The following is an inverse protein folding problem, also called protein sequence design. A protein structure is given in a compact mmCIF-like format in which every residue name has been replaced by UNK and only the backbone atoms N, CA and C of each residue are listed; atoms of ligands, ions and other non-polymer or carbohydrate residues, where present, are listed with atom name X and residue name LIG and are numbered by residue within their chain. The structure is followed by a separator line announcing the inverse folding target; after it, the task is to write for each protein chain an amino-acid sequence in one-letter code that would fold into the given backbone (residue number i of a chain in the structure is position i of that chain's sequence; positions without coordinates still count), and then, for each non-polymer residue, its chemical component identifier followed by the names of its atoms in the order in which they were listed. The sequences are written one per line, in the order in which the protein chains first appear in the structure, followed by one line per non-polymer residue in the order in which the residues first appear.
data_IF_463042822791
#
_entry.id   IF_463042822791
#
_cell.length_a   1.000
_cell.length_b   1.000
_cell.length_c   1.000
_cell.angle_alpha   90.00
_cell.angle_beta   90.00
_cell.angle_gamma   90.00
#
_symmetry.space_group_name_H-M   'P 1'
#
loop_
_entity.id
_entity.type
_entity.pdbx_description
1 polymer ?
#
# COMPACT_ATOMS: atom_id res chain seq x y z
N UNK A 1 -16.96 20.73 -24.46
CA UNK A 1 -16.14 19.81 -25.03
C UNK A 1 -14.99 19.93 -23.72
N UNK A 2 -14.90 18.38 -23.23
CA UNK A 2 -13.87 18.84 -22.03
C UNK A 2 -12.71 18.29 -22.94
N UNK A 3 -12.02 19.55 -23.15
CA UNK A 3 -10.48 19.36 -23.54
C UNK A 3 -9.80 17.94 -22.91
N UNK A 4 -9.10 17.01 -23.67
CA UNK A 4 -8.85 15.63 -22.81
C UNK A 4 -8.32 16.36 -21.55
N UNK A 5 -8.28 15.77 -19.99
CA UNK A 5 -7.75 16.41 -19.08
C UNK A 5 -6.25 15.29 -19.22
N UNK A 6 -5.22 15.94 -19.54
CA UNK A 6 -4.22 14.41 -20.34
C UNK A 6 -2.87 14.64 -19.64
N UNK A 7 -3.16 14.43 -18.18
CA UNK A 7 -1.85 14.16 -17.33
C UNK A 7 -1.82 12.53 -17.03
N UNK A 8 -2.95 12.08 -16.65
CA UNK A 8 -3.40 10.43 -16.78
C UNK A 8 -3.01 10.15 -17.66
N UNK A 9 -3.71 9.72 -18.82
CA UNK A 9 -3.06 9.01 -19.50
C UNK A 9 -1.94 9.51 -20.13
N UNK A 10 -1.51 10.71 -20.40
CA UNK A 10 0.48 10.84 -20.91
C UNK A 10 1.37 10.11 -19.94
N UNK A 11 0.89 10.55 -18.54
CA UNK A 11 1.74 9.37 -17.90
C UNK A 11 1.91 8.18 -17.76
N UNK A 12 0.62 8.48 -18.13
CA UNK A 12 0.63 6.01 -18.39
C UNK A 12 1.46 5.50 -19.56
N UNK A 13 0.94 6.41 -20.49
CA UNK A 13 2.14 5.87 -21.96
C UNK A 13 3.40 6.58 -21.92
N UNK A 14 3.98 7.64 -20.73
CA UNK A 14 5.31 8.27 -20.64
C UNK A 14 5.92 7.02 -19.34
N UNK A 15 5.71 6.73 -18.87
CA UNK A 15 5.91 6.14 -17.69
C UNK A 15 5.49 4.22 -17.20
N UNK A 16 4.56 3.95 -17.86
CA UNK A 16 3.12 2.75 -17.92
C UNK A 16 2.62 3.43 -16.78
N UNK A 17 1.63 2.19 -16.54
CA UNK A 17 0.75 2.23 -15.14
C UNK A 17 1.12 2.31 -14.06
N UNK A 18 1.90 3.18 -13.25
CA UNK A 18 2.54 2.93 -12.29
C UNK A 18 1.71 2.26 -11.11
N UNK A 19 0.31 2.58 -10.78
CA UNK A 19 -0.62 2.52 -9.89
C UNK A 19 -0.75 0.91 -9.94
N UNK A 20 -1.04 0.74 -11.16
CA UNK A 20 -1.48 -0.80 -11.59
C UNK A 20 -0.14 -1.73 -11.11
N UNK A 21 0.81 -1.85 -11.12
CA UNK A 21 2.38 -2.40 -11.14
C UNK A 21 2.80 -2.17 -9.93
N UNK A 22 2.22 -1.27 -8.81
CA UNK A 22 2.86 -1.00 -7.74
C UNK A 22 1.99 -2.00 -6.70
N UNK A 23 0.15 -2.16 -7.02
CA UNK A 23 -0.47 -3.04 -6.67
C UNK A 23 -0.59 -4.22 -6.93
N UNK A 24 0.45 -4.73 -7.88
CA UNK A 24 0.76 -6.31 -8.66
C UNK A 24 1.90 -6.56 -7.63
N UNK A 25 2.52 -5.62 -7.40
CA UNK A 25 4.09 -5.72 -6.16
C UNK A 25 3.38 -5.89 -5.05
N UNK A 26 2.81 -4.86 -4.54
CA UNK A 26 2.49 -4.79 -3.33
C UNK A 26 1.28 -6.46 -2.79
N UNK A 27 1.22 -7.10 -3.44
CA UNK A 27 -0.01 -8.52 -3.63
C UNK A 27 1.04 -9.75 -3.75
N UNK A 28 2.27 -9.38 -4.36
CA UNK A 28 3.21 -10.46 -4.99
C UNK A 28 4.26 -10.19 -3.33
N UNK A 29 4.61 -9.27 -2.95
CA UNK A 29 5.04 -9.26 -1.76
C UNK A 29 4.07 -9.24 -0.29
N UNK A 30 2.86 -9.38 -0.48
CA UNK A 30 2.25 -9.62 0.42
C UNK A 30 2.30 -11.26 0.73
N UNK A 31 1.78 -11.69 -0.67
CA UNK A 31 2.11 -13.50 -0.52
C UNK A 31 3.15 -13.86 0.30
N UNK A 32 4.56 -13.67 -0.28
CA UNK A 32 5.77 -13.95 0.14
C UNK A 32 5.87 -13.64 1.36
N UNK A 33 5.47 -12.44 2.15
CA UNK A 33 5.59 -12.26 3.34
C UNK A 33 4.96 -13.31 4.10
N UNK A 34 3.37 -13.96 3.62
CA UNK A 34 2.57 -14.44 4.35
C UNK A 34 3.29 -16.05 4.14
N UNK A 35 3.97 -16.55 3.30
CA UNK A 35 4.81 -17.74 3.14
C UNK A 35 5.91 -17.60 4.06
N UNK A 36 6.37 -17.04 4.57
CA UNK A 36 7.48 -16.47 5.24
C UNK A 36 7.07 -16.64 6.82
N UNK A 37 5.99 -16.09 7.02
CA UNK A 37 5.09 -16.12 8.25
C UNK A 37 5.11 -17.43 8.80
N UNK A 38 4.42 -17.83 8.27
CA UNK A 38 3.79 -19.48 8.56
C UNK A 38 4.80 -20.30 8.36
N UNK A 39 6.16 -20.24 8.10
CA UNK A 39 7.19 -20.32 8.47
C UNK A 39 8.29 -20.45 9.92
N UNK A 40 7.90 -18.88 10.10
CA UNK A 40 8.56 -18.72 11.07
C UNK A 40 8.06 -19.00 12.47
N UNK A 41 8.83 -19.54 13.41
CA UNK A 41 8.46 -19.93 14.98
C UNK A 41 7.39 -18.57 15.45
N UNK A 42 6.53 -19.24 16.23
CA UNK A 42 5.72 -18.43 16.61
C UNK A 42 6.48 -17.34 17.87
N UNK A 43 6.08 -16.27 17.42
CA UNK A 43 7.08 -15.20 18.57
C UNK A 43 6.15 -15.37 19.60
N UNK A 44 6.87 -15.17 20.52
CA UNK A 44 6.70 -14.92 21.85
C UNK A 44 6.07 -13.64 22.33
N UNK A 45 5.04 -13.38 22.72
CA UNK A 45 4.23 -12.07 23.00
C UNK A 45 5.31 -11.17 24.10
N UNK A 46 6.00 -10.42 23.50
CA UNK A 46 6.84 -9.18 24.51
C UNK A 46 6.61 -8.55 23.29
N UNK A 47 5.04 -7.94 23.44
CA UNK A 47 4.63 -6.30 22.93
C UNK A 47 5.42 -4.93 23.08
N UNK A 48 6.04 -4.28 22.61
CA UNK A 48 5.97 -2.75 22.81
C UNK A 48 4.84 -1.94 22.04
N UNK A 49 4.16 -1.05 22.25
CA UNK A 49 3.04 -0.32 21.89
C UNK A 49 4.06 0.46 20.27
N UNK A 50 2.85 -0.32 19.23
CA UNK A 50 3.03 1.00 18.03
C UNK A 50 2.74 2.32 18.60
N UNK A 51 3.80 3.08 18.14
CA UNK A 51 3.88 4.69 17.50
C UNK A 51 3.05 5.30 16.55
N UNK A 52 2.80 4.75 16.22
CA UNK A 52 1.92 4.84 14.41
C UNK A 52 0.34 5.28 15.01
N UNK A 53 0.32 6.13 15.54
CA UNK A 53 -0.70 6.96 15.92
C UNK A 53 -1.31 7.31 14.51
N UNK A 54 -2.54 7.05 13.76
CA UNK A 54 -3.20 7.51 12.94
C UNK A 54 -3.51 8.82 13.34
N UNK A 55 -2.91 10.05 13.03
CA UNK A 55 -4.18 11.10 13.38
C UNK A 55 -5.50 11.63 13.19
N UNK A 56 -5.93 11.15 13.93
CA UNK A 56 -7.45 11.31 13.77
C UNK A 56 -8.21 12.41 13.85
N UNK A 57 -8.53 12.80 12.56
CA UNK A 57 -9.13 14.69 12.90
C UNK A 57 -10.39 14.57 13.83
N UNK A 58 -10.29 15.77 14.46
CA UNK A 58 -11.36 16.03 15.77
C UNK A 58 -12.66 15.66 15.21
N UNK A 59 -13.61 14.84 15.61
CA UNK A 59 -14.75 14.85 15.45
C UNK A 59 -15.61 15.92 15.87
N UNK A 60 -15.82 16.79 15.34
CA UNK A 60 -16.87 18.28 16.03
C UNK A 60 -18.05 17.80 15.99
N UNK A 61 -18.49 17.94 17.63
CA UNK A 61 -19.62 17.61 18.08
C UNK A 61 -20.85 19.15 17.70
#
# INVERSE_FOLDING_TARGET
MFQQTPVYDRLVAERGDVPVQVRGEADRIRRDLAQVLRQAPAPQPSTPPSVFELKQPPRTL
#
